data_IF_156647109082
#
_entry.id   IF_156647109082
#
_cell.length_a   1.000
_cell.length_b   1.000
_cell.length_c   1.000
_cell.angle_alpha   90.00
_cell.angle_beta   90.00
_cell.angle_gamma   90.00
#
_symmetry.space_group_name_H-M   'P 1'
#
loop_
_entity.id
_entity.type
_entity.pdbx_description
1 polymer ?
#
# COMPACT_ATOMS: atom_id res chain seq x y z
N UNK A 1 16.02 34.34 -73.91
CA UNK A 1 17.16 33.69 -72.60
C UNK A 1 17.21 34.31 -71.35
N UNK A 2 17.02 35.35 -71.16
CA UNK A 2 17.06 36.21 -70.11
C UNK A 2 14.89 35.86 -69.31
N UNK A 3 13.84 36.06 -69.93
CA UNK A 3 13.08 35.93 -69.38
C UNK A 3 13.13 34.05 -68.52
N UNK A 4 13.73 33.47 -69.07
CA UNK A 4 14.04 31.71 -68.06
C UNK A 4 14.29 31.59 -67.02
N UNK A 5 15.85 32.78 -67.08
CA UNK A 5 16.54 32.64 -66.09
C UNK A 5 15.50 33.72 -64.95
N UNK A 6 14.94 34.60 -64.93
CA UNK A 6 14.20 35.21 -64.35
C UNK A 6 13.00 34.34 -63.35
N UNK A 7 12.08 33.16 -64.44
CA UNK A 7 11.19 32.73 -63.60
C UNK A 7 11.82 31.96 -62.91
N UNK A 8 13.10 31.05 -62.97
CA UNK A 8 13.60 30.02 -62.34
C UNK A 8 14.83 30.74 -61.18
N UNK A 9 15.00 31.64 -60.78
CA UNK A 9 15.04 33.45 -60.04
C UNK A 9 13.48 32.50 -58.74
N UNK A 10 12.49 33.04 -59.58
CA UNK A 10 11.42 33.47 -58.46
C UNK A 10 10.47 31.69 -58.00
N UNK A 11 10.86 31.31 -58.80
CA UNK A 11 10.53 29.62 -58.85
C UNK A 11 11.39 28.77 -57.03
N UNK A 12 12.67 29.45 -57.26
CA UNK A 12 13.69 29.34 -56.37
C UNK A 12 12.92 29.84 -54.84
N UNK A 13 13.00 31.35 -55.43
CA UNK A 13 12.82 32.47 -54.11
C UNK A 13 11.55 31.90 -53.13
N UNK A 14 10.07 31.41 -54.67
CA UNK A 14 8.62 31.24 -53.63
C UNK A 14 8.79 29.54 -53.13
N UNK A 15 9.74 28.89 -53.23
CA UNK A 15 10.14 27.29 -52.78
C UNK A 15 10.93 27.57 -51.61
N UNK A 16 11.76 28.55 -51.35
CA UNK A 16 12.59 28.61 -50.53
C UNK A 16 11.78 29.34 -49.49
N UNK A 17 10.67 30.50 -49.90
CA UNK A 17 9.90 30.88 -48.68
C UNK A 17 8.99 30.07 -48.67
N UNK A 18 8.47 29.10 -49.52
CA UNK A 18 7.39 28.30 -48.53
C UNK A 18 7.75 26.96 -47.91
N UNK A 19 9.32 26.31 -48.16
CA UNK A 19 9.77 25.86 -46.81
C UNK A 19 10.42 26.34 -45.80
N UNK A 20 10.90 27.42 -45.97
CA UNK A 20 11.20 28.38 -44.48
C UNK A 20 9.73 28.50 -43.98
N UNK A 21 8.39 29.08 -44.44
CA UNK A 21 7.35 29.34 -43.50
C UNK A 21 7.08 27.21 -42.68
N UNK A 22 7.19 26.29 -43.72
CA UNK A 22 6.95 25.41 -43.37
C UNK A 22 8.06 24.90 -41.86
N UNK A 23 9.45 25.54 -42.45
CA UNK A 23 10.33 24.68 -41.17
C UNK A 23 10.07 25.40 -39.98
N UNK A 24 9.96 27.03 -39.86
CA UNK A 24 9.26 27.52 -39.21
C UNK A 24 7.81 27.54 -38.15
N UNK A 25 7.00 26.91 -39.06
CA UNK A 25 6.61 26.50 -38.37
C UNK A 25 6.01 24.79 -37.75
N UNK A 26 6.87 24.29 -38.36
CA UNK A 26 7.24 23.12 -37.40
C UNK A 26 8.18 23.45 -36.11
N UNK A 27 8.92 24.15 -36.26
CA UNK A 27 10.08 24.62 -35.09
C UNK A 27 9.08 25.35 -33.83
N UNK A 28 7.84 25.89 -34.45
CA UNK A 28 6.95 26.73 -33.32
C UNK A 28 5.77 25.80 -32.73
N UNK A 29 5.79 24.18 -33.71
CA UNK A 29 5.62 22.99 -33.30
C UNK A 29 6.01 22.59 -32.27
N UNK A 30 6.97 22.52 -32.67
CA UNK A 30 7.89 21.49 -31.90
C UNK A 30 8.34 22.25 -30.18
N UNK A 31 8.43 23.71 -30.53
CA UNK A 31 8.29 24.51 -28.86
C UNK A 31 7.47 24.13 -27.99
N UNK A 32 6.22 24.15 -28.79
CA UNK A 32 4.91 24.16 -28.24
C UNK A 32 4.82 22.44 -27.59
N UNK A 33 4.90 21.80 -28.62
CA UNK A 33 4.96 19.94 -27.85
C UNK A 33 5.80 19.92 -26.94
N UNK A 34 7.21 20.52 -26.46
CA UNK A 34 8.38 20.46 -25.23
C UNK A 34 8.04 21.17 -24.16
N UNK A 35 6.64 22.34 -24.39
CA UNK A 35 6.51 23.24 -23.35
C UNK A 35 5.55 22.42 -22.63
N UNK A 36 4.25 21.81 -23.86
CA UNK A 36 3.70 20.82 -22.92
C UNK A 36 3.89 19.48 -22.02
N UNK A 37 4.96 19.14 -22.61
CA UNK A 37 5.45 18.04 -22.27
C UNK A 37 6.15 18.23 -20.44
N UNK A 38 6.91 19.65 -20.69
CA UNK A 38 7.57 20.25 -19.49
C UNK A 38 6.31 20.71 -18.82
N UNK A 39 5.66 21.15 -18.69
CA UNK A 39 4.06 21.44 -17.99
C UNK A 39 3.47 20.10 -17.44
N UNK A 40 3.38 18.99 -18.35
CA UNK A 40 2.82 17.77 -17.87
C UNK A 40 3.71 17.04 -16.48
N UNK A 41 4.74 17.08 -17.21
CA UNK A 41 6.04 16.63 -16.21
C UNK A 41 5.97 17.49 -14.74
N UNK A 42 5.99 18.71 -14.14
CA UNK A 42 5.58 19.36 -13.43
C UNK A 42 3.94 19.54 -12.51
N UNK A 43 3.38 18.73 -13.51
CA UNK A 43 1.80 19.00 -13.16
C UNK A 43 1.40 17.09 -13.05
N UNK A 44 2.42 16.30 -13.52
CA UNK A 44 2.15 14.97 -12.93
C UNK A 44 1.73 15.00 -10.58
N UNK A 45 1.40 15.22 -10.65
CA UNK A 45 0.77 14.65 -9.27
C UNK A 45 0.87 13.54 -9.01
N UNK A 46 1.55 12.97 -8.37
CA UNK A 46 1.53 11.63 -7.80
C UNK A 46 0.47 11.54 -6.92
N UNK A 47 -0.69 10.23 -7.59
CA UNK A 47 -1.59 10.03 -6.74
C UNK A 47 -0.95 8.62 -5.99
N UNK A 48 -0.40 9.57 -4.86
CA UNK A 48 -0.38 8.43 -3.50
C UNK A 48 -1.48 7.54 -3.20
N UNK A 49 -2.15 6.40 -3.39
CA UNK A 49 -2.73 5.29 -2.66
C UNK A 49 -2.49 5.24 -0.98
N UNK A 50 -3.08 5.46 -0.07
CA UNK A 50 -2.87 5.00 1.16
C UNK A 50 -3.72 4.12 1.67
N UNK A 51 -3.19 3.01 2.45
CA UNK A 51 -3.90 1.71 2.80
C UNK A 51 -3.60 1.95 4.42
N UNK A 52 -4.74 1.54 4.92
CA UNK A 52 -4.95 0.56 6.58
C UNK A 52 -5.39 -0.61 6.54
N UNK A 53 -4.51 -0.96 7.22
CA UNK A 53 -4.85 -3.25 7.28
C UNK A 53 -4.61 -3.12 9.02
N UNK A 54 -4.97 -3.78 8.90
CA UNK A 54 -4.92 -4.99 10.65
C UNK A 54 -4.97 -6.32 10.56
N UNK A 55 -4.32 -6.74 11.03
CA UNK A 55 -3.31 -8.42 11.55
C UNK A 55 -3.96 -8.96 12.64
N UNK A 56 -4.82 -9.23 12.86
CA UNK A 56 -5.10 -10.53 14.01
C UNK A 56 -4.35 -11.94 14.28
N UNK A 57 -3.60 -11.87 15.00
CA UNK A 57 -2.74 -13.03 15.42
C UNK A 57 -3.62 -13.64 16.78
N UNK A 58 -4.29 -14.94 16.58
CA UNK A 58 -4.31 -15.49 17.65
C UNK A 58 -3.73 -17.17 17.93
N UNK A 59 -3.27 -17.51 18.83
CA UNK A 59 -2.41 -18.84 19.29
C UNK A 59 -3.31 -19.52 20.58
N UNK A 60 -3.27 -20.95 20.93
CA UNK A 60 -3.59 -21.63 21.61
C UNK A 60 -2.77 -22.44 22.08
N UNK A 61 -2.32 -22.54 22.97
CA UNK A 61 -1.72 -23.75 24.17
C UNK A 61 -0.28 -22.98 24.82
N UNK A 62 0.71 -23.49 25.01
CA UNK A 62 1.62 -22.84 26.43
C UNK A 62 3.05 -22.08 25.35
N UNK A 63 2.88 -21.54 25.18
CA UNK A 63 3.99 -21.08 23.95
C UNK A 63 4.31 -19.23 24.56
N UNK A 64 5.54 -19.05 24.33
CA UNK A 64 5.88 -17.87 24.97
C UNK A 64 5.68 -16.62 24.15
N UNK A 65 4.11 -16.91 24.15
CA UNK A 65 3.81 -15.38 22.95
C UNK A 65 2.22 -14.75 23.49
N UNK A 66 1.63 -13.90 23.51
CA UNK A 66 -0.09 -13.42 24.02
C UNK A 66 -0.70 -14.54 22.90
N UNK A 67 -1.25 -14.89 23.95
CA UNK A 67 -2.98 -15.49 23.10
C UNK A 67 -3.29 -14.79 21.95
N UNK A 68 -3.44 -13.79 21.82
CA UNK A 68 -4.01 -12.47 20.68
C UNK A 68 -3.39 -11.25 20.96
N UNK A 69 -3.45 -10.70 19.98
CA UNK A 69 -2.28 -9.50 19.38
C UNK A 69 -3.13 -9.30 18.35
N UNK A 70 -3.11 -7.73 18.01
CA UNK A 70 -3.38 -6.94 16.71
C UNK A 70 -2.51 -5.77 16.64
N UNK A 71 -2.42 -5.63 15.02
CA UNK A 71 -1.52 -5.08 14.42
C UNK A 71 -1.79 -3.81 13.59
N UNK A 72 -1.69 -2.97 14.13
CA UNK A 72 -2.55 -1.63 12.37
C UNK A 72 -1.74 -1.22 12.24
N UNK A 73 -1.67 -1.00 10.56
CA UNK A 73 -0.85 -0.39 9.44
C UNK A 73 -1.87 0.29 8.99
N UNK A 74 -0.86 1.52 8.78
CA UNK A 74 -1.13 2.94 7.63
C UNK A 74 0.14 3.03 6.68
N UNK A 75 -0.16 2.33 5.37
CA UNK A 75 0.90 2.73 4.40
C UNK A 75 2.19 1.94 4.54
N UNK A 76 1.76 0.42 5.47
CA UNK A 76 2.65 -0.48 5.60
C UNK A 76 3.60 -0.16 6.99
N UNK A 77 3.13 0.95 7.57
CA UNK A 77 4.16 1.31 8.57
C UNK A 77 3.26 1.00 9.68
N UNK A 78 3.80 0.30 11.05
CA UNK A 78 2.98 0.04 11.65
C UNK A 78 2.94 0.90 12.87
N UNK A 79 1.28 1.47 12.89
CA UNK A 79 1.00 2.23 14.12
C UNK A 79 0.17 2.44 15.26
N UNK A 80 0.03 1.37 15.72
CA UNK A 80 -0.84 0.19 16.66
C UNK A 80 -0.70 -0.91 17.15
N UNK A 81 -0.55 -1.21 18.26
CA UNK A 81 -0.49 -3.13 18.77
C UNK A 81 -1.34 -2.89 19.55
N UNK A 82 -2.17 -4.15 19.62
CA UNK A 82 -2.42 -4.63 21.29
C UNK A 82 -1.87 -6.37 21.63
N UNK A 83 -1.97 -6.30 22.54
CA UNK A 83 -1.76 -7.63 23.32
C UNK A 83 -2.27 -8.33 24.63
N UNK A 84 -3.04 -9.60 24.51
CA UNK A 84 -3.56 -10.20 25.18
C UNK A 84 -2.72 -10.23 26.88
N UNK A 85 -1.40 -9.63 27.01
CA UNK A 85 -0.80 -10.34 27.75
C UNK A 85 -1.13 -8.52 29.17
N UNK A 86 -0.59 -7.91 28.03
CA UNK A 86 -1.08 -6.38 28.73
C UNK A 86 -2.24 -6.18 28.83
N UNK A 87 -3.16 -6.36 28.13
CA UNK A 87 -4.12 -5.74 28.12
C UNK A 87 -4.83 -4.54 27.41
N UNK A 88 -3.50 -4.32 26.50
CA UNK A 88 -3.91 -2.65 26.15
C UNK A 88 -3.38 -2.49 24.40
N UNK A 89 -3.82 -1.35 24.21
CA UNK A 89 -3.80 -0.97 22.91
C UNK A 89 -2.63 0.15 22.72
N UNK A 90 -1.85 0.30 22.43
CA UNK A 90 -0.62 1.12 22.67
C UNK A 90 -0.29 2.03 21.04
N UNK A 91 -0.04 3.07 21.03
CA UNK A 91 0.68 3.92 20.02
C UNK A 91 2.12 2.98 19.54
N UNK A 92 2.35 3.05 18.59
CA UNK A 92 3.61 2.87 18.06
C UNK A 92 4.38 4.02 17.10
N UNK A 93 3.78 4.46 16.60
CA UNK A 93 4.33 6.28 16.07
C UNK A 93 4.23 7.15 16.91
N UNK A 94 4.61 8.17 16.56
CA UNK A 94 4.83 9.84 17.71
C UNK A 94 3.43 10.48 16.78
N UNK A 95 3.47 10.68 15.45
CA UNK A 95 1.99 10.78 14.67
C UNK A 95 0.64 10.46 15.39
N UNK A 96 0.45 9.57 15.80
CA UNK A 96 -1.19 9.21 16.35
C UNK A 96 -1.16 9.26 17.79
N UNK A 97 -0.04 9.34 18.20
CA UNK A 97 0.11 9.76 19.60
C UNK A 97 0.05 11.25 20.01
N UNK A 98 0.41 12.11 18.90
CA UNK A 98 -0.14 13.41 18.96
C UNK A 98 -1.87 14.12 18.88
N UNK A 99 -2.14 13.00 18.06
CA UNK A 99 -3.70 13.72 17.42
C UNK A 99 -4.52 13.28 17.88
N UNK A 100 -4.13 11.70 18.72
CA UNK A 100 -5.36 11.11 19.31
C UNK A 100 -5.25 11.00 20.93
N UNK A 101 -6.37 11.14 21.37
CA UNK A 101 -6.40 11.20 23.02
C UNK A 101 -7.03 10.34 23.95
N UNK A 102 -6.88 10.21 25.25
CA UNK A 102 -6.85 9.15 25.78
C UNK A 102 -8.48 8.34 25.97
N UNK A 103 -9.61 9.02 25.19
CA UNK A 103 -10.58 8.41 25.44
C UNK A 103 -10.75 7.65 24.03
N UNK A 104 -10.05 7.93 22.69
CA UNK A 104 -9.48 7.19 21.46
C UNK A 104 -8.45 5.56 22.33
N UNK A 105 -7.83 5.81 22.90
CA UNK A 105 -7.27 4.60 23.04
C UNK A 105 -7.41 3.93 24.20
N UNK A 106 -8.24 4.24 25.48
CA UNK A 106 -9.33 3.31 26.48
C UNK A 106 -10.72 2.87 25.20
N UNK A 107 -11.45 3.58 24.13
CA UNK A 107 -11.90 2.76 23.37
C UNK A 107 -11.21 1.37 22.23
N UNK A 108 -10.33 1.77 21.73
CA UNK A 108 -9.39 0.71 20.69
C UNK A 108 -8.72 -0.29 21.78
N UNK A 109 -8.25 0.11 23.17
CA UNK A 109 -8.18 -1.17 23.55
C UNK A 109 -9.64 -1.73 24.32
N UNK A 110 -10.82 -1.29 24.89
CA UNK A 110 -11.23 -2.02 24.94
C UNK A 110 -12.18 -2.56 24.16
N UNK A 111 -11.85 -2.41 22.55
CA UNK A 111 -12.11 -2.84 20.99
C UNK A 111 -11.11 -4.15 21.13
N UNK A 112 -10.06 -3.81 21.51
CA UNK A 112 -8.69 -5.42 21.55
C UNK A 112 -9.36 -6.36 22.77
N UNK A 113 -9.91 -6.29 23.53
CA UNK A 113 -10.36 -6.66 24.73
C UNK A 113 -11.22 -7.57 24.36
N UNK A 114 -12.44 -7.06 23.19
CA UNK A 114 -13.71 -7.92 23.30
C UNK A 114 -13.63 -9.10 21.80
N UNK A 115 -12.23 -8.55 21.15
CA UNK A 115 -11.74 -9.58 19.86
C UNK A 115 -11.01 -10.44 20.23
N UNK A 116 -10.26 -10.43 21.61
CA UNK A 116 -9.73 -11.35 22.21
C UNK A 116 -10.63 -12.26 22.97
N UNK A 117 -11.90 -11.88 23.84
CA UNK A 117 -12.33 -12.47 24.08
C UNK A 117 -13.42 -13.40 23.00
N UNK A 118 -13.95 -12.87 22.11
CA UNK A 118 -14.75 -13.53 20.27
C UNK A 118 -13.38 -14.64 20.29
N UNK A 119 -12.22 -14.21 19.64
CA UNK A 119 -11.41 -15.69 19.55
C UNK A 119 -11.07 -16.58 20.43
N UNK A 120 -11.26 -16.50 21.80
CA UNK A 120 -11.41 -17.54 22.53
C UNK A 120 -12.49 -18.29 22.54
N UNK A 121 -13.54 -17.71 22.50
CA UNK A 121 -14.67 -18.66 22.11
C UNK A 121 -14.54 -19.17 20.81
N UNK A 122 -14.36 -18.67 19.84
CA UNK A 122 -14.30 -19.35 18.48
C UNK A 122 -13.23 -20.38 18.17
N UNK A 123 -11.79 -20.14 19.09
CA UNK A 123 -11.19 -21.45 19.37
C UNK A 123 -10.99 -22.65 19.77
N UNK A 124 -11.98 -22.30 21.11
CA UNK A 124 -12.53 -23.48 21.87
C UNK A 124 -13.61 -24.41 21.23
N UNK A 125 -14.75 -23.38 20.03
CA UNK A 125 -15.54 -23.95 19.70
C UNK A 125 -14.73 -24.85 18.12
N UNK A 126 -13.73 -24.15 17.97
CA UNK A 126 -12.68 -25.09 16.92
C UNK A 126 -12.39 -25.81 17.29
N UNK A 127 -11.75 -26.23 18.13
CA UNK A 127 -11.37 -27.46 18.91
C UNK A 127 -12.12 -28.27 18.91
N UNK A 128 -13.19 -28.02 19.33
CA UNK A 128 -14.36 -28.77 19.39
C UNK A 128 -14.45 -29.67 18.17
N UNK A 129 -15.09 -29.29 17.36
CA UNK A 129 -15.66 -29.40 15.94
C UNK A 129 -14.19 -30.36 14.96
N UNK A 130 -12.93 -29.84 15.42
CA UNK A 130 -11.92 -30.83 14.72
C UNK A 130 -11.53 -32.21 15.83
N UNK A 131 -12.20 -32.07 16.83
CA UNK A 131 -11.45 -32.93 18.24
C UNK A 131 -9.83 -32.84 18.64
N UNK A 132 -9.74 -31.50 18.07
CA UNK A 132 -8.16 -31.59 18.68
C UNK A 132 -8.30 -30.96 20.60
N UNK A 133 -8.42 -31.92 21.16
CA UNK A 133 -8.53 -32.16 22.54
C UNK A 133 -7.17 -31.69 23.37
N UNK A 134 -5.75 -31.75 23.08
CA UNK A 134 -4.24 -31.34 23.23
C UNK A 134 -3.94 -32.04 22.27
N UNK A 135 -2.63 -30.73 21.41
CA UNK A 135 -1.29 -31.32 20.81
C UNK A 135 -0.71 -32.12 21.53
N UNK A 136 -0.91 -33.61 22.09
CA UNK A 136 0.11 -34.26 22.52
C UNK A 136 -0.56 -35.74 22.22
N UNK A 137 0.22 -36.51 20.67
CA UNK A 137 0.35 -37.20 20.42
C UNK A 137 1.81 -38.43 20.11
N UNK A 138 2.52 -38.80 21.08
CA UNK A 138 3.19 -39.71 20.74
C UNK A 138 3.27 -40.09 22.94
N UNK A 139 3.33 -41.70 23.03
CA UNK A 139 3.52 -43.11 22.19
C UNK A 139 2.76 -44.03 22.92
N UNK A 140 1.86 -44.96 22.31
CA UNK A 140 2.18 -46.44 23.32
C UNK A 140 3.04 -47.20 22.15
N UNK A 141 4.09 -47.98 23.18
CA UNK A 141 4.73 -49.18 22.79
C UNK A 141 3.53 -50.29 22.25
N UNK A 142 4.06 -50.85 21.05
CA UNK A 142 3.66 -51.90 20.53
C UNK A 142 4.43 -53.44 21.05
N UNK A 143 3.88 -53.99 21.93
CA UNK A 143 3.89 -55.14 22.40
C UNK A 143 3.93 -55.74 21.45
N UNK A 144 4.24 -56.77 20.99
CA UNK A 144 4.31 -57.54 20.01
C UNK A 144 4.08 -59.20 21.20
N UNK A 145 2.44 -59.80 20.84
CA UNK A 145 2.71 -61.41 21.60
C UNK A 145 3.02 -62.25 20.06
N UNK A 146 4.16 -62.83 20.58
CA UNK A 146 4.30 -64.49 19.87
C UNK A 146 3.24 -65.16 19.71
#
# INVERSE_FOLDING_TARGET
MFLKQQISILERYLKDHVTLKTEVMMLKIQLCITGINYILKYIQIERRTHSLRYFYTGVSGDIDFPEFTSVGLVDDEQFTYFDSNIMKTVPKTEWIRQNEGADYWDRETQIGIDNHQSFKVHIQTLKGRFNQSAGKLWHKPLEGQE
#
